data_IF_723177224621
#
_entry.id   IF_723177224621
#
_cell.length_a   1.000
_cell.length_b   1.000
_cell.length_c   1.000
_cell.angle_alpha   90.00
_cell.angle_beta   90.00
_cell.angle_gamma   90.00
#
_symmetry.space_group_name_H-M   'P 1'
#
loop_
_entity.id
_entity.type
_entity.pdbx_description
1 polymer ?
#
# COMPACT_ATOMS: atom_id res chain seq x y z
N UNK A 1 12.35 -11.72 -15.00
CA UNK A 1 12.40 -11.37 -14.08
C UNK A 1 10.86 -10.98 -13.52
N UNK A 2 10.28 -11.08 -12.52
CA UNK A 2 8.71 -10.64 -12.37
C UNK A 2 8.46 -8.89 -12.38
N UNK A 3 8.02 -8.66 -13.60
CA UNK A 3 7.43 -6.93 -13.45
C UNK A 3 6.50 -6.66 -12.09
N UNK A 4 5.81 -7.47 -11.64
CA UNK A 4 5.02 -7.46 -10.62
C UNK A 4 5.53 -7.48 -9.32
N UNK A 5 6.54 -7.47 -9.38
CA UNK A 5 7.23 -7.93 -7.72
C UNK A 5 8.25 -6.44 -7.83
N UNK A 6 8.37 -5.30 -8.75
CA UNK A 6 8.94 -4.03 -8.62
C UNK A 6 7.80 -3.75 -8.54
N UNK A 7 6.80 -3.45 -9.47
CA UNK A 7 5.66 -2.66 -8.92
C UNK A 7 5.17 -3.22 -7.22
N UNK A 8 5.40 -4.00 -6.90
CA UNK A 8 4.52 -4.31 -5.80
C UNK A 8 5.48 -3.50 -4.48
N UNK A 9 6.87 -4.19 -5.13
CA UNK A 9 8.06 -3.01 -4.25
C UNK A 9 7.37 -1.16 -4.13
N UNK A 10 7.07 -0.62 -5.09
CA UNK A 10 7.12 0.61 -5.01
C UNK A 10 5.88 0.95 -4.36
N UNK A 11 4.46 0.23 -4.60
CA UNK A 11 3.31 0.58 -4.06
C UNK A 11 2.99 0.32 -3.00
N UNK A 12 3.76 -0.32 -2.49
CA UNK A 12 3.96 -0.83 -0.65
C UNK A 12 4.97 0.14 -0.34
N UNK A 13 5.89 0.78 -0.95
CA UNK A 13 6.37 1.73 -0.41
C UNK A 13 5.82 3.38 -0.14
N UNK A 14 5.17 3.19 -1.59
CA UNK A 14 4.35 4.82 -1.37
C UNK A 14 2.92 4.17 -0.10
N UNK A 15 2.27 3.06 -0.01
CA UNK A 15 1.56 2.85 1.21
C UNK A 15 2.19 3.15 2.87
N UNK A 16 3.16 2.70 2.84
CA UNK A 16 4.23 3.23 4.23
C UNK A 16 4.27 4.95 4.01
N UNK A 17 4.56 5.23 3.63
CA UNK A 17 5.23 6.62 3.40
C UNK A 17 3.85 7.39 3.64
N UNK A 18 2.98 7.76 2.76
CA UNK A 18 1.41 7.79 3.03
C UNK A 18 0.84 7.36 4.11
N UNK A 19 0.94 6.30 4.77
CA UNK A 19 0.33 6.07 6.04
C UNK A 19 1.14 7.14 6.90
N UNK A 20 2.34 7.04 6.96
CA UNK A 20 3.01 7.88 7.75
C UNK A 20 2.91 9.36 8.15
N UNK A 21 2.30 9.78 6.71
CA UNK A 21 2.29 11.28 6.76
C UNK A 21 1.02 11.71 8.01
N UNK A 22 -0.07 10.37 8.14
CA UNK A 22 -0.88 10.52 9.11
C UNK A 22 -0.66 10.62 10.52
N UNK A 23 0.58 9.58 10.78
CA UNK A 23 0.92 9.93 11.92
C UNK A 23 1.81 11.13 12.28
N UNK A 24 1.61 11.78 13.69
CA UNK A 24 2.68 12.95 14.11
C UNK A 24 3.41 12.10 15.13
N UNK A 25 4.26 13.34 14.87
CA UNK A 25 5.82 13.03 15.62
C UNK A 25 6.35 12.58 17.03
N UNK A 26 5.48 13.82 17.88
CA UNK A 26 5.97 14.36 18.87
C UNK A 26 5.53 13.10 19.60
N UNK A 27 4.52 11.64 19.75
CA UNK A 27 5.05 11.22 20.88
C UNK A 27 5.73 9.79 20.65
N UNK A 28 5.49 9.46 19.43
CA UNK A 28 6.44 8.13 19.10
C UNK A 28 7.87 8.10 19.00
N UNK A 29 8.22 8.51 19.11
CA UNK A 29 9.91 8.76 19.04
C UNK A 29 10.28 8.96 17.82
N UNK A 30 11.48 9.04 17.33
CA UNK A 30 12.58 9.06 16.21
C UNK A 30 12.88 7.92 15.99
N UNK A 31 12.54 6.71 16.82
CA UNK A 31 13.23 5.53 16.15
C UNK A 31 11.97 4.61 15.53
N UNK A 32 10.43 5.00 16.00
CA UNK A 32 9.31 4.67 14.76
C UNK A 32 9.30 5.17 13.78
N UNK A 33 9.99 6.38 13.32
CA UNK A 33 10.41 6.83 12.25
C UNK A 33 11.13 6.64 11.47
N UNK A 34 12.09 6.04 12.23
CA UNK A 34 13.32 5.26 11.36
C UNK A 34 13.00 3.77 11.02
N UNK A 35 12.37 2.73 11.90
CA UNK A 35 12.20 1.63 11.56
C UNK A 35 11.04 1.99 10.41
N UNK A 36 10.05 2.77 10.28
CA UNK A 36 8.92 2.72 9.26
C UNK A 36 9.85 3.49 8.15
N UNK A 37 10.40 3.99 7.98
CA UNK A 37 11.44 4.74 7.25
C UNK A 37 12.52 4.13 6.63
N UNK A 38 13.09 2.95 7.00
CA UNK A 38 13.95 2.06 6.86
C UNK A 38 13.12 0.75 6.02
N UNK A 39 11.86 0.27 6.49
CA UNK A 39 10.63 -0.26 5.58
C UNK A 39 10.88 -0.21 4.14
N UNK A 40 10.37 1.65 4.44
CA UNK A 40 9.86 2.07 2.72
C UNK A 40 11.15 2.22 1.89
N UNK A 41 12.37 2.03 2.69
CA UNK A 41 13.79 2.69 2.19
C UNK A 41 13.84 1.24 1.33
N UNK A 42 13.88 0.09 2.49
CA UNK A 42 14.20 -1.32 1.82
C UNK A 42 13.45 -1.90 0.62
N UNK A 43 12.04 -1.64 0.74
CA UNK A 43 10.99 -1.45 -0.24
C UNK A 43 11.34 -0.97 -1.68
N UNK A 44 11.63 0.60 -1.67
CA UNK A 44 12.20 0.82 -3.03
C UNK A 44 13.61 0.21 -3.69
N UNK A 45 14.45 0.30 -2.04
CA UNK A 45 15.84 -0.40 -2.80
C UNK A 45 15.88 -1.67 -3.23
N UNK A 46 14.99 -2.29 -2.95
CA UNK A 46 14.60 -3.99 -3.60
C UNK A 46 14.01 -3.44 -5.38
N UNK A 47 13.17 -2.75 -5.00
CA UNK A 47 12.53 -2.43 -6.00
C UNK A 47 13.34 -1.92 -7.33
N UNK A 48 14.45 -1.11 -6.97
CA UNK A 48 15.76 -0.57 -7.77
C UNK A 48 16.23 -1.90 -7.95
N UNK A 49 16.70 -2.67 -7.17
CA UNK A 49 17.82 -4.13 -7.30
C UNK A 49 16.90 -4.49 -8.36
N UNK A 50 15.64 -5.02 -8.11
CA UNK A 50 14.46 -6.02 -9.43
C UNK A 50 14.69 -5.34 -10.38
N UNK A 51 14.49 -3.99 -10.71
CA UNK A 51 14.66 -3.04 -12.17
C UNK A 51 15.84 -3.58 -12.59
N UNK A 52 17.36 -3.14 -11.93
CA UNK A 52 18.45 -3.36 -12.59
C UNK A 52 18.45 -4.84 -12.55
N UNK A 53 18.31 -5.63 -11.88
CA UNK A 53 18.46 -7.03 -12.34
C UNK A 53 17.84 -7.71 -13.53
N UNK A 54 16.72 -7.11 -13.83
CA UNK A 54 15.76 -7.29 -15.02
C UNK A 54 16.19 -6.05 -16.26
N UNK A 55 17.92 -5.82 -15.88
CA UNK A 55 18.27 -5.18 -17.06
C UNK A 55 17.45 -3.67 -17.66
N UNK A 56 17.27 -3.04 -16.50
CA UNK A 56 16.52 -1.80 -16.67
C UNK A 56 17.47 -0.83 -16.54
N UNK A 57 18.00 0.22 -17.64
CA UNK A 57 18.66 1.28 -17.57
C UNK A 57 18.28 2.09 -16.83
N UNK A 58 19.52 2.68 -15.68
CA UNK A 58 19.45 3.87 -14.61
C UNK A 58 18.74 5.00 -15.15
N UNK A 59 18.82 4.60 -16.14
CA UNK A 59 17.83 6.42 -17.16
C UNK A 59 16.51 5.49 -16.93
N UNK A 60 15.53 4.62 -16.77
CA UNK A 60 14.68 4.09 -16.97
C UNK A 60 13.97 5.11 -16.11
N UNK A 61 12.54 6.15 -16.15
CA UNK A 61 11.91 6.46 -15.13
C UNK A 61 11.72 6.17 -14.14
N UNK A 62 11.20 5.23 -14.62
CA UNK A 62 10.61 4.47 -12.98
C UNK A 62 11.91 3.86 -11.76
N UNK A 63 12.47 3.50 -12.21
CA UNK A 63 14.29 3.88 -11.39
C UNK A 63 14.84 4.98 -10.98
N UNK A 64 14.36 6.16 -11.68
CA UNK A 64 15.05 7.16 -11.81
C UNK A 64 14.07 7.86 -10.31
N UNK A 65 12.45 7.55 -10.63
CA UNK A 65 11.28 8.05 -9.67
C UNK A 65 11.75 7.25 -8.08
N UNK A 66 12.24 5.78 -8.01
CA UNK A 66 12.41 5.18 -6.75
C UNK A 66 14.02 5.40 -6.54
N UNK A 67 14.51 5.93 -6.99
CA UNK A 67 15.99 6.55 -6.74
C UNK A 67 15.91 7.68 -5.71
N UNK A 68 14.84 9.07 -6.19
CA UNK A 68 13.99 10.29 -6.19
C UNK A 68 13.49 9.92 -4.35
N UNK A 69 13.17 8.82 -3.96
CA UNK A 69 12.27 8.31 -3.25
C UNK A 69 13.59 8.14 -1.98
N UNK A 70 14.16 6.80 -2.53
CA UNK A 70 15.40 6.66 -1.59
C UNK A 70 16.23 8.15 -1.32
N UNK A 71 16.35 8.80 -2.03
CA UNK A 71 17.01 10.03 -1.68
C UNK A 71 16.67 10.84 -0.19
N UNK A 72 15.37 10.93 -0.63
CA UNK A 72 14.38 11.63 0.53
C UNK A 72 14.36 11.17 1.93
N UNK A 73 14.91 9.77 1.85
CA UNK A 73 15.23 9.06 3.36
C UNK A 73 15.58 9.45 4.44
N UNK A 74 16.64 10.47 4.59
CA UNK A 74 16.79 11.50 5.61
C UNK A 74 16.06 12.19 6.15
N UNK A 75 15.09 13.21 5.18
CA UNK A 75 14.92 14.16 5.41
C UNK A 75 13.50 13.40 5.86
N UNK A 76 12.71 12.29 5.76
CA UNK A 76 11.12 11.76 6.61
C UNK A 76 11.89 10.96 7.58
N UNK A 77 12.95 10.47 7.67
CA UNK A 77 13.29 9.29 8.83
C UNK A 77 14.41 9.75 10.13
N UNK A 78 15.07 10.49 9.44
CA UNK A 78 15.85 11.62 10.34
C UNK A 78 15.62 12.26 11.25
N UNK A 79 16.35 13.32 11.68
CA UNK A 79 16.42 14.22 12.73
C UNK A 79 15.34 15.56 12.21
N UNK A 80 15.19 15.56 10.79
CA UNK A 80 14.93 16.99 10.67
C UNK A 80 13.12 16.99 10.93
N UNK A 81 12.81 18.68 11.39
CA UNK A 81 11.02 18.69 11.52
C UNK A 81 10.58 19.78 10.50
N UNK A 82 9.53 19.60 11.14
CA UNK A 82 8.58 20.91 10.56
C UNK A 82 8.33 20.68 8.56
N UNK A 83 8.45 22.20 8.30
CA UNK A 83 8.52 21.63 6.52
C UNK A 83 9.25 20.86 5.90
N UNK A 84 10.82 20.98 6.19
CA UNK A 84 11.35 19.92 5.49
C UNK A 84 11.18 18.40 5.63
N UNK A 85 10.78 18.36 6.55
CA UNK A 85 10.18 16.59 7.13
C UNK A 85 8.84 16.29 6.04
N UNK A 86 8.49 17.36 5.74
CA UNK A 86 7.06 17.31 4.95
C UNK A 86 7.22 17.05 3.40
N UNK A 87 8.38 18.04 3.20
CA UNK A 87 8.99 18.15 1.67
C UNK A 87 9.44 16.59 1.67
N UNK A 88 10.46 16.53 2.21
CA UNK A 88 10.88 15.00 2.29
C UNK A 88 10.26 13.90 2.16
N UNK A 89 8.88 13.50 3.09
CA UNK A 89 8.09 12.87 2.97
C UNK A 89 7.49 12.94 1.27
N UNK A 90 6.68 13.96 1.18
CA UNK A 90 5.82 14.27 -0.01
C UNK A 90 7.18 13.83 -1.11
N UNK A 91 8.40 14.09 -1.59
CA UNK A 91 9.64 13.53 -2.37
C UNK A 91 9.74 11.97 -2.34
N UNK A 92 9.42 11.63 -1.13
CA UNK A 92 9.32 10.16 -1.06
C UNK A 92 8.11 9.23 -1.62
N UNK A 93 7.06 10.31 -2.06
CA UNK A 93 5.72 9.68 -1.99
C UNK A 93 5.85 9.62 -3.49
N UNK A 94 5.71 10.87 -3.71
CA UNK A 94 5.66 11.19 -5.42
C UNK A 94 6.87 10.68 -6.21
N UNK A 95 7.56 10.16 -5.44
CA UNK A 95 8.73 9.65 -6.21
C UNK A 95 8.56 8.13 -6.31
N UNK A 96 7.92 7.25 -5.40
CA UNK A 96 7.27 6.37 -5.04
C UNK A 96 6.07 5.96 -6.05
N UNK A 97 4.83 6.94 -5.98
CA UNK A 97 3.99 6.80 -6.88
C UNK A 97 4.42 7.32 -8.37
N UNK A 98 5.36 7.66 -8.66
CA UNK A 98 5.63 8.08 -10.33
C UNK A 98 6.40 6.65 -10.51
N UNK A 99 7.12 5.57 -9.93
CA UNK A 99 7.97 5.10 -10.16
C UNK A 99 6.90 3.66 -10.54
N UNK A 100 5.43 3.85 -9.86
CA UNK A 100 4.45 2.81 -9.47
C UNK A 100 4.18 2.94 -11.24
N UNK A 101 3.91 4.35 -11.57
CA UNK A 101 3.11 4.44 -12.31
C UNK A 101 3.58 4.12 -13.99
N UNK A 102 4.95 4.67 -13.74
CA UNK A 102 6.25 4.31 -14.75
C UNK A 102 6.19 2.50 -15.34
N UNK A 103 5.85 1.83 -14.33
CA UNK A 103 6.35 0.82 -14.18
C UNK A 103 4.65 0.14 -15.23
N UNK A 104 3.47 0.52 -14.34
CA UNK A 104 2.92 -0.11 -15.36
C UNK A 104 2.45 0.69 -16.30
N UNK A 105 3.04 1.84 -16.98
CA UNK A 105 3.01 1.50 -18.22
C UNK A 105 3.68 1.36 -19.52
N UNK A 106 4.92 0.81 -18.35
CA UNK A 106 5.43 -0.22 -19.12
C UNK A 106 4.78 -1.44 -19.73
N UNK A 107 3.89 -1.91 -18.33
CA UNK A 107 3.35 -3.18 -18.50
C UNK A 107 2.43 -3.41 -19.15
N UNK A 108 1.37 -1.98 -19.22
CA UNK A 108 -0.06 -1.58 -20.24
C UNK A 108 0.17 -0.69 -21.30
N UNK A 109 1.02 -1.04 -22.27
CA UNK A 109 1.79 0.03 -23.42
C UNK A 109 0.56 0.44 -24.08
N UNK A 110 -0.39 -0.25 -24.49
CA UNK A 110 -1.77 -0.14 -25.30
C UNK A 110 -2.86 1.05 -24.48
N UNK A 111 -2.77 0.71 -23.21
CA UNK A 111 -3.44 1.49 -22.22
C UNK A 111 -4.13 3.06 -22.61
N UNK A 112 -5.02 3.39 -22.80
CA UNK A 112 -5.35 4.93 -22.91
C UNK A 112 -4.92 5.54 -20.81
N UNK A 113 -5.11 6.82 -21.24
CA UNK A 113 -4.18 8.02 -20.50
C UNK A 113 -5.02 7.30 -19.18
N UNK A 114 -6.69 7.13 -19.29
CA UNK A 114 -7.72 7.30 -18.54
C UNK A 114 -7.74 5.84 -17.67
N UNK A 115 -7.50 4.54 -18.68
CA UNK A 115 -6.99 3.35 -18.30
C UNK A 115 -5.59 3.40 -17.14
N UNK A 116 -4.81 3.74 -17.63
CA UNK A 116 -3.38 4.33 -16.68
C UNK A 116 -3.83 4.91 -15.72
N UNK A 117 -4.57 5.89 -15.03
CA UNK A 117 -4.94 6.79 -14.41
C UNK A 117 -5.90 5.67 -13.17
N UNK A 118 -6.40 5.06 -13.69
CA UNK A 118 -7.63 4.34 -12.76
C UNK A 118 -6.50 3.12 -12.51
N UNK A 119 -5.66 2.56 -13.33
CA UNK A 119 -5.10 1.28 -12.82
C UNK A 119 -3.75 2.00 -11.59
N UNK A 120 -2.96 3.03 -11.98
CA UNK A 120 -2.42 3.36 -11.21
C UNK A 120 -3.14 3.82 -9.55
N UNK A 121 -4.38 4.17 -9.56
CA UNK A 121 -4.41 4.76 -8.48
C UNK A 121 -5.07 3.36 -7.60
N UNK A 122 -5.38 2.22 -8.28
CA UNK A 122 -5.60 1.12 -8.10
C UNK A 122 -4.45 0.73 -7.55
N UNK A 123 -3.47 0.45 -8.04
CA UNK A 123 -2.11 -0.42 -7.74
C UNK A 123 -1.91 0.49 -5.90
N UNK A 124 -1.72 2.50 -6.50
CA UNK A 124 -1.46 2.85 -5.14
C UNK A 124 -2.43 2.73 -4.08
N UNK A 125 -3.99 2.26 -4.02
CA UNK A 125 -4.67 1.84 -3.04
C UNK A 125 -4.59 0.55 -2.49
N UNK A 126 -4.32 -0.09 -3.61
CA UNK A 126 -3.47 -1.61 -2.53
C UNK A 126 -2.43 -1.72 -1.66
N UNK A 127 -1.45 -0.88 -2.28
CA UNK A 127 -0.54 -0.41 -1.76
C UNK A 127 -0.51 0.45 -0.35
N UNK A 128 -1.41 1.36 0.02
CA UNK A 128 -1.91 2.15 0.63
C UNK A 128 -2.76 0.86 2.16
N UNK A 129 -3.47 -0.02 1.70
CA UNK A 129 -3.76 -0.66 1.88
C UNK A 129 -2.90 -1.79 3.06
N UNK A 130 -2.14 -1.94 2.71
CA UNK A 130 -1.00 -2.94 3.32
C UNK A 130 -0.20 -2.17 3.77
N UNK A 131 0.37 -1.04 3.69
CA UNK A 131 1.29 0.27 3.86
C UNK A 131 0.30 0.40 5.20
N UNK A 132 -1.13 0.98 5.40
CA UNK A 132 -1.47 1.78 6.09
C UNK A 132 -2.12 0.25 7.76
N UNK A 133 -1.83 -0.77 7.14
CA UNK A 133 -2.40 -2.08 7.88
C UNK A 133 -1.32 -2.33 8.53
N UNK A 134 -0.16 -2.64 7.88
CA UNK A 134 1.08 -2.97 8.54
C UNK A 134 1.60 -1.93 9.10
N UNK A 135 1.55 -0.48 8.76
CA UNK A 135 2.46 0.61 9.93
C UNK A 135 0.85 0.39 11.34
N UNK A 136 -0.18 0.05 11.47
CA UNK A 136 -1.02 0.23 12.35
C UNK A 136 -0.88 -1.04 13.46
N UNK A 137 -0.20 -2.03 12.82
CA UNK A 137 0.52 -3.06 13.16
C UNK A 137 1.27 -2.45 14.21
N UNK A 138 2.33 -2.23 13.34
CA UNK A 138 3.90 -1.74 14.01
C UNK A 138 3.40 -0.68 15.24
N UNK A 139 2.62 0.45 14.96
CA UNK A 139 2.25 1.18 15.77
C UNK A 139 1.51 0.82 17.33
N UNK A 140 0.63 -0.29 16.82
CA UNK A 140 0.26 -1.29 18.00
C UNK A 140 0.99 -1.87 18.87
N UNK A 141 2.03 -2.32 18.25
CA UNK A 141 2.97 -3.14 19.18
C UNK A 141 4.10 -1.88 20.25
N UNK A 142 4.10 -1.05 19.58
CA UNK A 142 4.52 0.53 20.55
C UNK A 142 3.40 0.67 21.12
N UNK A 143 1.97 0.88 21.59
CA UNK A 143 1.24 0.96 22.64
C UNK A 143 1.95 -0.48 23.77
N UNK A 144 2.36 -1.54 23.60
CA UNK A 144 2.43 -2.45 24.55
C UNK A 144 3.94 -2.02 25.22
N UNK A 145 4.74 -1.02 24.76
CA UNK A 145 5.90 -0.94 25.05
C UNK A 145 6.51 0.27 25.34
N UNK A 146 5.40 1.26 25.03
CA UNK A 146 5.17 2.80 25.17
C UNK A 146 4.47 3.44 26.28
N UNK A 147 4.26 3.65 27.59
CA UNK A 147 3.40 4.28 28.18
C UNK A 147 2.83 5.35 27.90
N UNK A 148 1.73 5.39 27.84
CA UNK A 148 1.20 6.69 27.86
C UNK A 148 0.85 7.56 26.90
N UNK A 149 0.70 6.21 25.58
CA UNK A 149 0.35 6.98 23.76
C UNK A 149 -0.66 7.08 23.71
N UNK A 150 -1.54 8.39 23.36
CA UNK A 150 -2.79 8.82 23.32
C UNK A 150 -3.71 7.88 22.12
N UNK A 151 -4.99 7.24 22.65
CA UNK A 151 -5.23 6.69 21.60
C UNK A 151 -5.41 7.30 20.34
N UNK A 152 -5.99 8.70 20.13
CA UNK A 152 -6.04 9.16 18.98
C UNK A 152 -5.04 9.00 18.06
N UNK A 153 -4.25 8.49 17.84
CA UNK A 153 -2.78 8.02 16.95
C UNK A 153 -3.60 6.73 16.26
N UNK A 154 -4.14 5.88 17.32
CA UNK A 154 -4.54 4.63 16.60
C UNK A 154 -5.42 4.22 16.35
N UNK A 155 -6.56 5.85 16.44
CA UNK A 155 -7.81 6.03 15.77
C UNK A 155 -7.93 6.64 14.36
N UNK A 156 -7.17 7.16 14.65
CA UNK A 156 -6.75 8.20 12.97
C UNK A 156 -6.12 6.90 12.47
N UNK A 157 -4.90 6.35 11.97
CA UNK A 157 -4.54 5.31 11.66
C UNK A 157 -5.51 4.22 10.84
N UNK A 158 -6.46 3.40 11.95
CA UNK A 158 -7.43 2.54 11.51
C UNK A 158 -8.66 3.53 10.75
N UNK A 159 -9.19 5.05 10.58
CA UNK A 159 -9.60 5.71 9.79
C UNK A 159 -9.17 5.78 8.30
N UNK A 160 -7.84 5.89 8.48
CA UNK A 160 -7.00 5.82 7.38
C UNK A 160 -6.74 4.06 6.14
N UNK A 161 -6.83 3.51 7.42
CA UNK A 161 -6.93 2.41 6.92
C UNK A 161 -8.28 1.82 6.35
N UNK A 162 -9.48 2.48 7.26
CA UNK A 162 -10.61 1.98 6.63
C UNK A 162 -11.31 2.79 4.82
N UNK A 163 -10.50 4.16 5.27
CA UNK A 163 -10.61 5.05 4.01
C UNK A 163 -10.28 4.01 2.68
N UNK A 164 -8.73 3.61 3.16
CA UNK A 164 -7.72 3.22 2.09
C UNK A 164 -8.62 2.06 1.03
N UNK A 165 -9.10 1.07 2.24
CA UNK A 165 -10.03 -0.14 2.03
C UNK A 165 -11.13 0.31 0.63
N UNK A 166 -11.99 0.97 1.32
CA UNK A 166 -13.28 1.92 0.70
C UNK A 166 -13.05 2.33 -0.55
N UNK A 167 -11.52 2.94 -0.56
CA UNK A 167 -10.88 3.46 -2.10
C UNK A 167 -10.30 2.31 -2.98
N UNK A 168 -9.72 1.39 -2.34
CA UNK A 168 -9.44 0.14 -3.15
C UNK A 168 -10.49 -0.78 -3.84
N UNK A 169 -11.26 -0.92 -2.62
CA UNK A 169 -12.59 -1.54 -3.70
C UNK A 169 -13.26 -1.05 -4.58
N UNK A 170 -13.95 0.49 -4.20
CA UNK A 170 -14.64 1.45 -5.12
C UNK A 170 -13.51 1.59 -6.57
N UNK A 171 -12.25 1.44 -6.72
CA UNK A 171 -11.22 1.30 -7.87
C UNK A 171 -11.22 -0.07 -8.85
N UNK A 172 -11.39 -1.09 -8.03
CA UNK A 172 -11.75 -2.38 -8.17
C UNK A 172 -12.79 -2.54 -8.44
N UNK A 173 -13.86 -2.12 -8.20
CA UNK A 173 -15.32 -2.59 -8.50
C UNK A 173 -15.45 -1.64 -10.15
N UNK A 174 -15.10 -0.19 -10.30
CA UNK A 174 -14.16 0.99 -11.39
C UNK A 174 -13.77 -0.49 -12.44
N UNK A 175 -12.84 -0.41 -12.04
CA UNK A 175 -12.12 -1.10 -13.20
C UNK A 175 -12.94 -2.46 -13.76
N UNK A 176 -13.27 -3.72 -12.90
CA UNK A 176 -14.17 -4.21 -13.46
C UNK A 176 -15.34 -4.17 -13.72
N UNK A 177 -16.43 -3.26 -13.57
CA UNK A 177 -17.05 -1.95 -14.32
C UNK A 177 -16.94 -2.12 -16.07
N UNK A 178 -15.79 -0.59 -16.13
CA UNK A 178 -15.17 -0.53 -17.44
C UNK A 178 -14.83 -1.91 -18.24
N UNK A 179 -13.69 -2.64 -17.63
CA UNK A 179 -13.04 -3.52 -18.61
C UNK A 179 -14.31 -4.81 -18.77
N UNK A 180 -15.15 -5.06 -18.34
CA UNK A 180 -15.64 -5.98 -17.82
C UNK A 180 -15.97 -6.61 -19.49
N UNK A 181 -16.21 -6.50 -20.49
CA UNK A 181 -16.32 -7.27 -21.80
C UNK A 181 -14.89 -7.72 -21.92
N UNK A 182 -13.35 -7.06 -21.98
CA UNK A 182 -12.03 -7.51 -22.14
C UNK A 182 -12.25 -8.57 -21.03
N UNK A 183 -12.38 -8.82 -19.67
CA UNK A 183 -12.05 -9.31 -18.70
C UNK A 183 -13.14 -10.53 -19.06
N UNK A 184 -14.01 -10.34 -19.39
CA UNK A 184 -14.99 -11.87 -19.67
C UNK A 184 -14.81 -12.65 -21.09
N UNK A 185 -13.85 -11.62 -22.06
CA UNK A 185 -13.22 -12.16 -23.77
C UNK A 185 -12.29 -12.98 -23.34
N UNK A 186 -11.54 -13.07 -22.18
CA UNK A 186 -10.54 -13.39 -22.05
C UNK A 186 -10.53 -15.72 -22.12
N UNK A 187 -9.43 -16.07 -22.08
CA UNK A 187 -9.26 -17.92 -22.15
C UNK A 187 -9.86 -18.18 -20.75
N UNK A 188 -9.74 -17.64 -19.71
CA UNK A 188 -10.04 -17.52 -18.63
C UNK A 188 -10.86 -16.69 -18.11
N UNK A 189 -12.14 -16.69 -18.38
CA UNK A 189 -13.16 -15.28 -17.87
C UNK A 189 -12.95 -14.75 -16.18
N UNK A 190 -13.20 -13.24 -15.91
CA UNK A 190 -12.95 -13.05 -14.79
C UNK A 190 -14.31 -13.25 -14.14
N UNK A 191 -15.52 -13.54 -14.27
CA UNK A 191 -16.28 -13.56 -14.02
C UNK A 191 -16.92 -15.21 -13.88
N UNK A 192 -15.80 -16.15 -14.50
CA UNK A 192 -15.84 -17.52 -14.69
C UNK A 192 -15.69 -18.04 -12.70
N UNK A 193 -16.28 -18.77 -12.68
CA UNK A 193 -15.99 -19.85 -11.46
C UNK A 193 -14.54 -19.92 -10.58
N UNK A 194 -13.46 -19.75 -11.15
CA UNK A 194 -12.36 -19.63 -11.14
C UNK A 194 -11.68 -18.07 -10.62
N UNK A 195 -12.10 -17.20 -11.63
CA UNK A 195 -11.84 -16.19 -11.84
C UNK A 195 -12.72 -15.15 -10.52
N UNK A 196 -13.82 -15.74 -10.24
CA UNK A 196 -15.00 -15.27 -9.06
C UNK A 196 -14.58 -15.88 -7.94
N UNK A 197 -13.33 -16.99 -8.06
CA UNK A 197 -12.97 -17.21 -6.50
C UNK A 197 -11.78 -16.45 -6.13
N UNK A 198 -11.34 -16.30 -7.40
CA UNK A 198 -9.26 -15.29 -6.87
C UNK A 198 -10.45 -13.67 -6.25
N UNK A 199 -11.18 -13.42 -7.20
CA UNK A 199 -11.63 -11.67 -7.26
C UNK A 199 -12.41 -11.96 -5.80
N UNK A 200 -13.81 -13.00 -5.48
CA UNK A 200 -13.81 -12.95 -4.26
C UNK A 200 -13.01 -13.55 -3.67
N UNK A 201 -11.79 -13.66 -3.24
CA UNK A 201 -10.76 -13.84 -2.37
C UNK A 201 -10.19 -12.53 -2.02
N UNK A 202 -9.80 -12.04 -2.82
CA UNK A 202 -9.31 -10.65 -3.19
C UNK A 202 -10.51 -9.49 -1.98
N UNK A 203 -11.53 -9.58 -2.51
CA UNK A 203 -12.47 -8.81 -2.28
C UNK A 203 -12.64 -9.35 -0.67
N UNK A 204 -13.23 -10.59 -0.42
CA UNK A 204 -13.93 -11.17 0.99
C UNK A 204 -12.39 -11.14 2.30
N UNK A 205 -11.38 -11.82 1.68
CA UNK A 205 -10.62 -12.15 2.44
C UNK A 205 -9.88 -10.64 2.53
N UNK A 206 -9.21 -9.80 1.35
CA UNK A 206 -8.20 -8.76 1.62
C UNK A 206 -8.81 -7.09 1.68
N UNK A 207 -10.37 -7.92 1.42
CA UNK A 207 -10.69 -5.84 2.00
C UNK A 207 -11.65 -5.70 3.09
N UNK A 208 -12.78 -6.80 3.08
CA UNK A 208 -14.18 -7.01 3.57
C UNK A 208 -13.97 -7.48 5.00
N UNK A 209 -13.41 -8.35 5.67
CA UNK A 209 -12.59 -8.97 6.67
C UNK A 209 -11.77 -8.23 7.52
N UNK A 210 -11.11 -7.00 6.89
CA UNK A 210 -9.83 -6.54 7.46
C UNK A 210 -11.02 -4.84 7.65
N UNK A 211 -11.82 -4.95 6.57
CA UNK A 211 -12.80 -3.46 7.24
C UNK A 211 -13.75 -3.87 8.41
N UNK A 212 -14.42 -5.25 8.02
CA UNK A 212 -14.80 -5.71 9.50
C UNK A 212 -14.12 -5.66 10.98
N UNK A 213 -12.74 -5.88 10.49
CA UNK A 213 -11.80 -5.84 11.76
C UNK A 213 -11.37 -4.39 12.18
N UNK A 214 -11.37 -4.03 11.19
CA UNK A 214 -10.96 -2.51 11.32
C UNK A 214 -12.49 -1.82 12.45
N UNK A 215 -13.22 -2.20 11.99
CA UNK A 215 -14.66 -1.52 12.87
C UNK A 215 -14.55 -2.11 14.21
N UNK A 216 -14.49 -3.17 14.32
CA UNK A 216 -14.00 -4.02 15.39
C UNK A 216 -12.96 -3.17 16.63
N UNK A 217 -11.55 -3.24 16.06
CA UNK A 217 -10.55 -2.60 16.65
C UNK A 217 -11.35 -0.84 17.16
N UNK A 218 -12.19 -0.09 16.12
CA UNK A 218 -12.71 1.20 16.15
C UNK A 218 -13.10 1.04 17.20
N UNK A 219 -14.34 -0.06 17.61
CA UNK A 219 -14.91 -0.56 19.28
C UNK A 219 -14.37 -0.68 20.07
N UNK A 220 -13.15 -1.26 20.16
CA UNK A 220 -12.23 -1.50 21.48
C UNK A 220 -11.78 -0.45 21.75
N UNK A 221 -11.08 0.64 20.43
CA UNK A 221 -10.08 1.90 21.02
C UNK A 221 -11.41 2.45 22.03
N UNK A 222 -12.69 2.70 21.53
CA UNK A 222 -13.45 3.31 22.11
C UNK A 222 -13.92 2.72 23.87
N UNK A 223 -13.53 1.95 24.21
CA UNK A 223 -13.38 0.91 25.37
C UNK A 223 -12.12 1.51 26.15
N UNK A 224 -11.60 2.08 25.38
CA UNK A 224 -9.51 2.09 25.59
C UNK A 224 -8.91 0.85 26.05
N UNK A 225 -9.02 -0.28 25.00
CA UNK A 225 -9.44 -1.59 25.58
C UNK A 225 -7.99 -1.84 23.97
N UNK A 226 -6.88 -0.95 23.89
CA UNK A 226 -5.62 -1.29 23.35
C UNK A 226 -5.24 -2.68 23.01
N UNK A 227 -5.08 -3.26 23.94
CA UNK A 227 -4.30 -5.09 23.80
C UNK A 227 -5.10 -5.82 22.96
N UNK A 228 -6.60 -5.67 23.15
CA UNK A 228 -7.47 -6.46 22.02
C UNK A 228 -7.67 -5.49 20.75
N UNK A 229 -7.18 -4.21 20.56
CA UNK A 229 -7.51 -3.91 19.48
C UNK A 229 -6.32 -4.53 18.65
N UNK A 230 -5.06 -3.94 18.98
CA UNK A 230 -3.86 -4.18 18.40
C UNK A 230 -4.05 -6.25 18.09
N UNK A 231 -4.75 -6.85 18.92
CA UNK A 231 -4.46 -8.34 18.00
C UNK A 231 -5.29 -8.85 16.89
N UNK A 232 -6.38 -7.55 17.17
CA UNK A 232 -6.92 -7.51 15.88
C UNK A 232 -6.58 -6.85 14.39
N UNK A 233 -5.84 -6.21 14.74
CA UNK A 233 -4.72 -4.99 13.83
C UNK A 233 -3.71 -6.33 13.35
N UNK A 234 -3.51 -7.14 14.05
CA UNK A 234 -2.17 -8.22 13.76
C UNK A 234 -3.17 -9.15 12.80
N UNK A 235 -4.24 -9.70 12.97
CA UNK A 235 -5.41 -10.77 12.50
C UNK A 235 -5.52 -9.80 11.07
N UNK A 236 -5.73 -8.48 11.07
CA UNK A 236 -6.22 -7.49 9.66
C UNK A 236 -4.65 -7.69 8.82
N UNK A 237 -3.40 -7.21 9.49
CA UNK A 237 -2.37 -7.35 8.07
C UNK A 237 -2.13 -8.71 7.29
N UNK A 238 -2.24 -9.95 8.49
CA UNK A 238 -2.26 -11.36 7.35
C UNK A 238 -3.25 -11.15 6.47
N UNK A 239 -4.44 -11.10 6.45
CA UNK A 239 -5.45 -10.78 5.60
C UNK A 239 -5.30 -10.17 4.99
N UNK A 240 -4.66 -9.01 4.59
CA UNK A 240 -4.65 -7.78 3.89
C UNK A 240 -3.31 -8.40 2.80
N UNK A 241 -2.32 -8.95 3.47
CA UNK A 241 -1.49 -9.41 2.43
C UNK A 241 -1.59 -10.73 2.00
N UNK A 242 -2.76 -11.50 2.21
CA UNK A 242 -3.07 -12.64 1.13
C UNK A 242 -3.76 -12.14 0.14
N UNK A 243 -4.68 -10.93 0.54
CA UNK A 243 -5.52 -10.17 -0.03
C UNK A 243 -4.74 -9.65 -1.41
N UNK A 244 -3.67 -9.13 -1.21
CA UNK A 244 -2.42 -7.85 -1.73
C UNK A 244 -1.97 -9.03 -2.65
N UNK A 245 -1.47 -10.54 -2.57
CA UNK A 245 -1.22 -11.41 -3.13
C UNK A 245 -1.85 -11.80 -3.94
N UNK A 246 -2.99 -11.81 -3.76
CA UNK A 246 -4.61 -12.17 -5.29
C UNK A 246 -4.69 -11.35 -6.33
N UNK A 247 -4.42 -9.88 -5.36
CA UNK A 247 -3.94 -9.04 -6.60
C UNK A 247 -3.13 -8.63 -7.33
N UNK A 248 -2.29 -9.24 -6.35
CA UNK A 248 -1.00 -9.13 -7.60
C UNK A 248 -1.05 -10.55 -9.21
N UNK A 249 -1.92 -11.58 -8.19
CA UNK A 249 -1.97 -13.07 -9.05
C UNK A 249 -2.94 -12.53 -10.21
N UNK A 250 -4.03 -11.89 -9.76
CA UNK A 250 -5.18 -12.00 -10.93
C UNK A 250 -4.57 -10.52 -11.63
N UNK A 251 -3.77 -9.32 -11.27
CA UNK A 251 -3.08 -8.94 -12.14
C UNK A 251 -1.94 -9.06 -13.07
N UNK A 252 -1.05 -10.45 -12.69
CA UNK A 252 -0.33 -11.09 -13.75
C UNK A 252 -1.66 -11.76 -14.44
N UNK A 253 -2.21 -12.29 -14.41
CA UNK A 253 -3.88 -12.94 -15.29
C UNK A 253 -4.20 -12.40 -16.05
N UNK A 254 -4.76 -10.84 -15.76
CA UNK A 254 -5.86 -10.42 -16.50
C UNK A 254 -5.47 -9.03 -16.71
N UNK A 255 -3.97 -8.38 -16.36
CA UNK A 255 -3.43 -7.45 -17.24
C UNK A 255 -3.98 -5.64 -16.77
N UNK A 256 -4.72 -5.91 -15.23
CA UNK A 256 -5.24 -4.81 -14.50
C UNK A 256 -4.92 -5.66 -13.14
N UNK A 257 -4.55 -4.34 -12.55
CA UNK A 257 -4.71 -4.24 -10.52
C UNK A 257 -5.67 -3.80 -10.21
N UNK A 258 -6.38 -5.57 -10.02
CA UNK A 258 -7.40 -5.51 -9.40
C UNK A 258 -7.43 -6.16 -7.74
#
# INVERSE_FOLDING_TARGET
MSKLGIQFCWELAFGVLLALAFVPRAPVGSLFYRIMGSTALVLLASGVGLALGAARPWSDPGVVGACVACAAFPLYSGPVRGRVWGVGLAAGMLGAAFATFSELRNWMPEADAMTLGLAGLSALATGTVAGSVGLAMVLGHWYLTVPNLGIAHLERLNRVTIASMGTSLALVALLCLLHRQELNSNRAPLFGAWGLFHLGTRVAVGLLMPLLFAWMAASSLRYQNTRSATGILYASTVLVLIGTAVSLSLQGSYGLPL
#
